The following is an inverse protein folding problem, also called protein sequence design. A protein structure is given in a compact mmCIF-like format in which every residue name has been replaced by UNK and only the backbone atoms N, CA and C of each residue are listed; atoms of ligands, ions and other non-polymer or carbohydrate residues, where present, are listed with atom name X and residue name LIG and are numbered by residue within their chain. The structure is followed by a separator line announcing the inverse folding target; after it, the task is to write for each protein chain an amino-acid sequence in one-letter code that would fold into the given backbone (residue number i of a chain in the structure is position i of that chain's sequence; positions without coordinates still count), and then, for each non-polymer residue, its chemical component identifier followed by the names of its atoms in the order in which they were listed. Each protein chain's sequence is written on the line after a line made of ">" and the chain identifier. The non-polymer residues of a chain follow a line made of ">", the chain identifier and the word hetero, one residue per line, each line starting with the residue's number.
data_IF_760421865119
#
_entry.id   IF_760421865119
#
_cell.length_a   1.000
_cell.length_b   1.000
_cell.length_c   1.000
_cell.angle_alpha   90.00
_cell.angle_beta   90.00
_cell.angle_gamma   90.00
#
_symmetry.space_group_name_H-M   'P 1'
#
loop_
_entity.id
_entity.type
_entity.pdbx_description
1 polymer ?
#
# COMPACT_ATOMS: atom_id res chain seq x y z
N UNK A 1 -29.31 40.65 -9.94
CA UNK A 1 -28.43 40.35 -9.35
C UNK A 1 -28.63 38.95 -8.81
N UNK A 2 -29.60 39.18 -7.82
CA UNK A 2 -29.78 37.68 -6.79
C UNK A 2 -29.91 36.50 -7.48
N UNK A 3 -30.36 36.40 -8.97
CA UNK A 3 -30.77 35.37 -9.36
C UNK A 3 -29.53 34.68 -10.00
N UNK A 4 -28.63 35.32 -10.03
CA UNK A 4 -27.49 34.86 -10.39
C UNK A 4 -26.34 34.07 -9.36
N UNK A 5 -26.49 35.04 -8.77
CA UNK A 5 -25.96 34.23 -7.58
C UNK A 5 -26.74 33.17 -7.22
N UNK A 6 -28.04 32.96 -6.79
CA UNK A 6 -28.60 31.67 -6.33
C UNK A 6 -28.42 30.46 -7.48
N UNK A 7 -28.24 30.85 -8.72
CA UNK A 7 -27.34 29.88 -9.81
C UNK A 7 -26.30 29.56 -9.69
N UNK A 8 -25.39 30.48 -9.44
CA UNK A 8 -24.00 30.29 -8.95
C UNK A 8 -23.20 28.89 -7.65
N UNK A 9 -24.01 29.57 -6.97
CA UNK A 9 -24.92 29.13 -5.15
C UNK A 9 -25.27 27.42 -5.66
N UNK A 10 -26.07 27.04 -6.64
CA UNK A 10 -27.03 25.49 -6.97
C UNK A 10 -25.62 25.21 -7.59
N UNK A 11 -25.15 25.84 -8.68
CA UNK A 11 -24.01 25.28 -9.42
C UNK A 11 -23.12 24.06 -8.37
N UNK A 12 -22.07 25.15 -7.14
CA UNK A 12 -21.12 24.89 -6.93
C UNK A 12 -21.75 23.80 -5.76
N UNK A 13 -23.24 24.05 -5.17
CA UNK A 13 -23.36 22.52 -4.18
C UNK A 13 -23.66 21.43 -4.73
N UNK A 14 -24.20 21.26 -6.65
CA UNK A 14 -24.19 20.57 -7.02
C UNK A 14 -22.97 19.65 -7.53
N UNK A 15 -21.94 20.86 -7.64
CA UNK A 15 -20.89 19.67 -8.12
C UNK A 15 -20.17 19.08 -6.50
N UNK A 16 -20.34 20.09 -5.55
CA UNK A 16 -19.94 19.33 -4.32
C UNK A 16 -20.52 18.02 -4.17
N UNK A 17 -21.69 17.66 -4.65
CA UNK A 17 -22.72 16.56 -4.12
C UNK A 17 -22.18 15.32 -4.90
N UNK A 18 -22.08 16.11 -6.28
CA UNK A 18 -21.44 14.96 -7.25
C UNK A 18 -19.89 14.49 -6.97
N UNK A 19 -18.99 15.08 -6.19
CA UNK A 19 -17.49 15.09 -6.11
C UNK A 19 -17.83 14.04 -4.71
N UNK A 20 -18.58 14.14 -3.89
CA UNK A 20 -19.02 13.35 -2.95
C UNK A 20 -19.42 11.82 -3.05
N UNK A 21 -20.43 11.87 -4.20
CA UNK A 21 -20.94 10.41 -4.55
C UNK A 21 -19.82 9.56 -5.31
N UNK A 22 -18.78 10.43 -6.36
CA UNK A 22 -18.00 9.64 -7.12
C UNK A 22 -16.98 9.36 -5.84
N UNK A 23 -16.62 10.02 -4.80
CA UNK A 23 -15.34 9.69 -3.67
C UNK A 23 -15.95 8.24 -2.70
N UNK A 24 -17.48 8.18 -2.81
CA UNK A 24 -17.58 6.93 -1.70
C UNK A 24 -17.91 5.85 -2.34
N UNK A 25 -17.31 5.80 -3.35
CA UNK A 25 -17.78 4.67 -4.49
C UNK A 25 -16.64 3.32 -3.86
N UNK A 26 -15.68 3.64 -3.69
CA UNK A 26 -14.51 2.72 -2.44
C UNK A 26 -15.05 1.74 -1.69
N UNK A 27 -16.36 2.77 -0.73
CA UNK A 27 -17.42 1.96 -0.21
C UNK A 27 -18.35 0.78 -0.64
N UNK A 28 -18.40 1.15 -1.41
CA UNK A 28 -19.86 0.13 -2.44
C UNK A 28 -19.82 -0.58 -3.54
N UNK A 29 -17.85 -0.47 -4.15
CA UNK A 29 -17.45 -0.92 -5.22
C UNK A 29 -16.24 -1.56 -4.65
N UNK A 30 -16.30 -2.43 -4.05
CA UNK A 30 -14.81 -2.76 -3.45
C UNK A 30 -13.82 -3.49 -4.29
N UNK A 31 -12.61 -3.61 -4.86
CA UNK A 31 -12.29 -4.39 -5.90
C UNK A 31 -11.89 -5.76 -5.61
N UNK A 32 -12.35 -6.62 -6.43
CA UNK A 32 -11.86 -8.35 -6.11
C UNK A 32 -10.55 -8.66 -5.90
N UNK A 33 -10.18 -7.75 -6.59
CA UNK A 33 -8.11 -7.67 -6.53
C UNK A 33 -7.88 -7.20 -5.58
N UNK A 34 -8.46 -6.64 -4.32
CA UNK A 34 -7.79 -6.41 -3.40
C UNK A 34 -8.46 -7.17 -2.14
N UNK A 35 -7.35 -7.02 -0.64
CA UNK A 35 -8.04 -8.26 0.35
C UNK A 35 -9.64 -7.90 1.31
N UNK A 36 -10.21 -8.16 1.89
CA UNK A 36 -11.46 -8.07 2.20
C UNK A 36 -11.43 -6.64 2.98
N UNK A 37 -12.20 -5.95 2.21
CA UNK A 37 -12.45 -4.78 3.15
C UNK A 37 -12.46 -4.13 4.04
N UNK A 38 -13.49 -5.44 5.09
CA UNK A 38 -13.68 -5.06 6.15
C UNK A 38 -12.46 -5.57 7.25
N UNK A 39 -11.36 -5.64 6.24
CA UNK A 39 -10.06 -6.09 7.27
C UNK A 39 -9.18 -4.49 7.00
N UNK A 40 -9.82 -3.64 6.41
CA UNK A 40 -9.04 -2.36 6.05
C UNK A 40 -10.19 -1.43 6.91
N UNK A 41 -11.49 -1.79 6.97
CA UNK A 41 -12.14 -0.85 7.86
C UNK A 41 -11.72 -0.76 8.94
N UNK A 42 -11.85 -2.03 10.06
CA UNK A 42 -11.21 -2.37 11.49
C UNK A 42 -10.24 -1.55 11.56
N UNK A 43 -9.01 -1.77 10.71
CA UNK A 43 -7.82 -1.21 10.85
C UNK A 43 -7.84 0.60 10.92
N UNK A 44 -8.54 0.91 10.24
CA UNK A 44 -8.99 2.01 10.37
C UNK A 44 -9.45 2.74 11.64
N UNK A 45 -10.53 1.82 11.92
CA UNK A 45 -11.52 2.58 13.22
C UNK A 45 -10.56 2.20 14.22
N UNK A 46 -9.56 1.27 14.31
CA UNK A 46 -9.01 0.87 15.24
C UNK A 46 -7.40 2.72 15.81
N UNK A 47 -7.58 3.12 14.40
CA UNK A 47 -6.32 3.79 14.44
C UNK A 47 -7.09 5.58 14.23
N UNK A 48 -7.28 5.92 15.62
CA UNK A 48 -8.01 7.26 16.34
C UNK A 48 -6.82 8.82 15.80
N UNK A 49 -5.30 8.62 15.40
CA UNK A 49 -4.46 9.32 15.03
C UNK A 49 -4.94 9.58 13.74
N UNK A 50 -4.90 8.54 12.72
CA UNK A 50 -5.09 8.53 11.41
C UNK A 50 -6.84 9.08 10.84
N UNK A 51 -7.38 8.85 11.67
CA UNK A 51 -9.32 9.47 11.66
C UNK A 51 -9.40 10.94 12.23
N UNK A 52 -8.12 11.23 12.74
CA UNK A 52 -8.22 12.86 12.80
C UNK A 52 -7.71 13.76 12.00
N UNK A 53 -6.98 12.87 10.45
CA UNK A 53 -6.29 13.53 9.73
C UNK A 53 -7.47 13.37 8.34
N UNK A 54 -7.42 11.91 8.59
CA UNK A 54 -8.03 11.52 6.95
C UNK A 54 -8.93 10.79 7.10
N UNK A 55 -10.31 10.85 6.33
CA UNK A 55 -11.36 9.67 5.78
C UNK A 55 -11.42 8.45 5.78
N UNK A 56 -12.12 7.29 6.54
CA UNK A 56 -12.42 6.31 5.71
C UNK A 56 -12.40 5.93 4.52
N UNK A 57 -12.89 6.74 3.32
CA UNK A 57 -13.02 6.79 2.15
C UNK A 57 -11.46 7.30 1.37
N UNK A 58 -11.08 8.11 1.77
CA UNK A 58 -10.06 8.66 1.20
C UNK A 58 -8.59 7.43 1.80
N UNK A 59 -8.97 7.01 2.93
CA UNK A 59 -7.99 5.59 3.39
C UNK A 59 -8.10 4.70 2.27
N UNK A 60 -9.57 4.03 2.60
CA UNK A 60 -9.88 3.11 1.54
C UNK A 60 -9.01 3.38 -0.09
N UNK A 61 -9.20 4.35 -0.46
CA UNK A 61 -8.86 4.60 -2.13
C UNK A 61 -7.19 4.22 -1.94
N UNK A 62 -6.42 4.67 -0.98
CA UNK A 62 -5.31 4.69 -1.45
C UNK A 62 -5.04 3.16 -0.88
N UNK A 63 -5.65 1.99 -0.34
CA UNK A 63 -5.29 0.71 -0.09
C UNK A 63 -5.52 0.47 -1.33
N UNK A 64 -6.78 0.30 -2.27
CA UNK A 64 -7.03 0.36 -3.54
C UNK A 64 -5.70 0.66 -4.61
N UNK A 65 -5.30 1.63 -4.14
CA UNK A 65 -4.31 2.20 -5.14
C UNK A 65 -2.85 1.56 -4.92
N UNK A 66 -2.80 0.68 -3.71
CA UNK A 66 -1.74 0.32 -3.25
C UNK A 66 -1.48 -1.43 -4.52
N UNK A 67 -2.63 -1.88 -4.21
CA UNK A 67 -2.95 -2.73 -4.74
C UNK A 67 -2.85 -3.01 -6.86
N UNK A 68 -3.53 -1.90 -7.45
CA UNK A 68 -3.91 -2.29 -8.35
C UNK A 68 -3.14 -0.79 -9.18
N UNK A 69 -1.54 0.20 -8.69
CA UNK A 69 -1.78 1.19 -8.88
C UNK A 69 -2.40 2.30 -9.20
N UNK A 70 -1.59 3.30 -9.71
CA UNK A 70 -2.42 4.46 -10.10
C UNK A 70 -1.52 5.81 -11.22
N UNK A 71 -2.01 6.80 -11.42
CA UNK A 71 -0.99 7.61 -12.16
C UNK A 71 0.10 7.83 -12.01
N UNK A 72 0.31 8.36 -10.63
CA UNK A 72 1.93 7.90 -10.34
C UNK A 72 3.07 7.34 -9.91
N UNK A 73 2.20 5.88 -9.98
CA UNK A 73 3.08 4.32 -9.49
C UNK A 73 2.22 3.36 -10.12
N UNK A 74 2.38 3.39 -11.46
CA UNK A 74 1.76 2.69 -12.17
C UNK A 74 1.63 1.10 -12.03
N UNK A 75 2.65 0.80 -11.25
CA UNK A 75 2.77 -0.69 -10.85
C UNK A 75 2.55 -0.73 -9.46
N UNK A 76 1.40 -2.01 -9.37
CA UNK A 76 0.65 -1.91 -8.11
C UNK A 76 1.54 -3.55 -7.04
N UNK A 77 0.80 -3.88 -6.51
CA UNK A 77 1.42 -4.99 -5.47
C UNK A 77 0.73 -6.41 -6.56
N UNK A 78 -0.95 -6.30 -7.10
CA UNK A 78 -1.05 -7.37 -7.56
C UNK A 78 -0.16 -7.12 -9.27
N UNK A 79 1.02 -6.20 -9.24
CA UNK A 79 1.75 -6.52 -10.33
C UNK A 79 3.04 -7.03 -9.86
N UNK A 80 3.37 -6.35 -8.85
CA UNK A 80 5.20 -7.23 -8.34
C UNK A 80 5.08 -8.67 -8.21
N UNK A 81 3.87 -8.95 -6.96
CA UNK A 81 3.95 -9.90 -6.71
C UNK A 81 3.75 -11.51 -7.83
N UNK A 82 2.64 -11.33 -8.54
CA UNK A 82 2.83 -12.41 -9.82
C UNK A 82 4.35 -12.93 -10.50
N UNK A 83 4.69 -11.22 -10.76
CA UNK A 83 6.52 -11.41 -11.28
C UNK A 83 7.34 -12.26 -10.77
N UNK A 84 7.15 -11.54 -8.87
CA UNK A 84 8.06 -12.58 -7.65
C UNK A 84 7.85 -14.13 -8.39
N UNK A 85 6.67 -14.22 -8.58
CA UNK A 85 6.53 -15.86 -8.69
C UNK A 85 6.54 -16.52 -9.98
N UNK A 86 6.84 -16.14 -10.63
CA UNK A 86 6.65 -16.69 -12.23
C UNK A 86 7.59 -17.64 -12.25
N UNK A 87 8.64 -18.09 -11.63
CA UNK A 87 9.57 -19.09 -12.07
C UNK A 87 9.51 -20.33 -10.45
N UNK A 88 8.86 -20.00 -9.91
CA UNK A 88 8.68 -20.89 -8.65
C UNK A 88 7.13 -21.48 -8.45
N UNK A 89 7.62 -23.14 -7.74
CA UNK A 89 6.68 -23.85 -7.98
C UNK A 89 6.72 -24.64 -6.77
N UNK A 90 5.65 -25.22 -7.08
CA UNK A 90 5.45 -26.60 -5.64
C UNK A 90 5.22 -25.69 -4.56
N UNK A 91 5.76 -26.09 -3.24
CA UNK A 91 5.79 -25.61 -1.81
C UNK A 91 6.36 -23.92 -1.78
N UNK A 92 7.34 -24.13 -2.53
CA UNK A 92 8.27 -22.58 -2.51
C UNK A 92 7.14 -21.23 -2.99
N UNK A 93 6.74 -21.63 -4.22
CA UNK A 93 5.37 -20.64 -4.79
C UNK A 93 4.24 -20.47 -3.34
N UNK A 94 4.10 -21.32 -3.15
CA UNK A 94 2.56 -21.33 -1.77
C UNK A 94 2.82 -20.58 -0.45
N UNK A 95 4.47 -21.15 -0.37
CA UNK A 95 5.46 -20.27 0.72
C UNK A 95 5.10 -18.36 0.53
N UNK A 96 6.20 -18.45 -0.69
CA UNK A 96 5.93 -17.10 -1.16
C UNK A 96 4.44 -16.57 -1.32
N UNK A 97 3.31 -16.89 -1.95
CA UNK A 97 1.99 -16.47 -2.31
C UNK A 97 1.02 -16.16 -0.77
N UNK A 98 1.80 -17.00 0.27
CA UNK A 98 0.53 -16.78 1.80
C UNK A 98 1.38 -15.86 2.39
N UNK A 99 2.84 -15.36 2.03
CA UNK A 99 4.16 -14.31 2.89
C UNK A 99 3.24 -13.08 2.20
N UNK A 100 3.43 -13.40 0.62
CA UNK A 100 3.47 -11.86 0.01
C UNK A 100 1.55 -11.06 0.46
N UNK A 101 0.78 -12.78 0.68
CA UNK A 101 -0.78 -11.82 0.82
C UNK A 101 -0.89 -11.22 2.39
N UNK A 102 -0.48 -11.67 3.24
CA UNK A 102 -0.27 -11.14 4.44
C UNK A 102 0.90 -9.87 4.58
N UNK A 103 1.97 -9.87 4.04
CA UNK A 103 3.10 -8.25 3.64
C UNK A 103 2.54 -7.60 3.09
N UNK A 104 1.76 -8.10 2.30
CA UNK A 104 0.89 -6.80 1.29
C UNK A 104 -0.43 -6.09 2.19
N UNK A 105 -0.99 -7.25 2.93
CA UNK A 105 -2.02 -6.20 4.02
C UNK A 105 -1.68 -5.39 4.78
N UNK A 106 -0.62 -5.74 5.71
CA UNK A 106 0.29 -5.07 6.58
C UNK A 106 0.69 -3.48 5.86
N UNK A 107 1.38 -3.93 4.56
CA UNK A 107 1.91 -2.45 4.06
C UNK A 107 0.77 -1.30 3.77
N UNK A 108 -0.49 -2.43 3.06
CA UNK A 108 -1.42 -1.56 2.93
C UNK A 108 -2.02 -0.53 3.62
N UNK A 109 -2.00 -1.27 4.68
CA UNK A 109 -3.16 -1.09 6.02
C UNK A 109 -2.35 0.48 6.60
N UNK A 110 -0.84 0.31 6.85
CA UNK A 110 -0.19 1.41 7.02
C UNK A 110 0.38 2.68 6.50
N UNK A 111 0.79 2.06 4.69
CA UNK A 111 1.30 2.98 4.24
C UNK A 111 -0.22 4.15 3.35
N UNK A 112 -1.09 3.54 3.41
CA UNK A 112 -2.44 4.33 3.08
C UNK A 112 -3.46 5.35 3.90
N UNK A 113 -2.24 5.65 4.89
CA UNK A 113 -2.93 6.61 6.78
C UNK A 113 -2.30 7.94 5.60
N UNK A 114 -2.56 8.99 6.50
CA UNK A 114 -1.96 10.59 6.35
C UNK A 114 -0.55 10.02 6.34
N UNK A 115 0.10 10.91 5.90
CA UNK A 115 1.27 11.50 5.68
C UNK A 115 1.89 11.48 6.80
N UNK A 116 1.40 12.24 8.06
CA UNK A 116 1.87 12.99 9.03
C UNK A 116 1.76 12.01 10.33
N UNK A 117 1.14 10.68 10.07
CA UNK A 117 0.99 9.36 11.01
C UNK A 117 1.27 7.73 10.67
N UNK A 118 1.53 7.56 9.45
CA UNK A 118 2.45 6.72 9.06
C UNK A 118 3.51 6.24 9.45
N UNK A 119 4.24 4.84 9.23
CA UNK A 119 5.71 4.61 9.60
C UNK A 119 5.77 4.22 8.45
N UNK A 120 5.26 3.56 7.06
CA UNK A 120 5.91 2.90 5.85
C UNK A 120 5.51 4.06 5.21
N UNK A 121 6.33 4.83 4.21
CA UNK A 121 6.34 5.82 3.28
C UNK A 121 6.40 5.12 2.11
N UNK A 122 6.18 6.08 0.55
CA UNK A 122 6.30 5.64 -0.43
C UNK A 122 8.00 5.77 -0.98
N UNK A 123 8.98 6.12 -0.29
CA UNK A 123 10.98 5.24 -0.63
C UNK A 123 10.61 3.86 -0.33
N UNK A 124 10.16 3.79 0.47
CA UNK A 124 9.97 2.05 0.90
C UNK A 124 9.44 1.13 0.30
N UNK A 125 8.12 1.72 -0.17
CA UNK A 125 7.68 0.98 -1.13
C UNK A 125 8.31 0.86 -3.23
N UNK A 126 9.26 1.77 -3.16
CA UNK A 126 9.89 2.15 -3.96
C UNK A 126 10.97 1.07 -4.16
N UNK A 127 11.93 1.16 -2.58
CA UNK A 127 12.72 0.27 -2.63
C UNK A 127 12.65 -1.35 -2.36
N UNK A 128 10.90 -1.56 -1.66
CA UNK A 128 10.85 -3.12 -1.55
C UNK A 128 10.65 -3.33 -2.81
N UNK A 129 9.87 -2.60 -3.74
CA UNK A 129 9.68 -2.92 -4.96
C UNK A 129 11.09 -3.19 -5.52
N UNK A 130 11.91 -2.39 -5.76
CA UNK A 130 13.43 -2.76 -6.47
C UNK A 130 13.96 -3.99 -5.81
N UNK A 131 14.17 -4.55 -4.49
CA UNK A 131 14.46 -5.27 -4.04
C UNK A 131 13.78 -6.89 -4.22
N UNK A 132 12.81 -6.99 -4.22
CA UNK A 132 11.88 -8.01 -4.63
C UNK A 132 12.22 -8.59 -5.86
N UNK A 133 12.31 -7.05 -6.91
CA UNK A 133 13.02 -7.78 -8.53
C UNK A 133 14.01 -7.75 -8.80
N UNK A 134 15.24 -7.26 -7.72
CA UNK A 134 16.76 -7.67 -7.89
C UNK A 134 16.81 -8.98 -7.47
N UNK A 135 16.31 -10.09 -7.13
CA UNK A 135 16.45 -11.53 -6.91
C UNK A 135 15.84 -12.40 -7.84
N UNK A 136 16.40 -13.00 -8.53
CA UNK A 136 16.12 -14.13 -9.44
C UNK A 136 15.99 -15.41 -8.40
N UNK A 137 16.70 -15.55 -7.97
CA UNK A 137 16.71 -17.40 -7.85
C UNK A 137 15.47 -17.45 -6.58
N UNK A 138 14.71 -18.49 -6.47
CA UNK A 138 13.72 -18.84 -5.80
C UNK A 138 14.09 -18.85 -4.55
N UNK A 139 15.01 -18.61 -3.86
CA UNK A 139 15.24 -19.10 -2.02
C UNK A 139 15.87 -17.26 -1.67
N UNK A 140 16.41 -16.95 -2.54
CA UNK A 140 16.94 -15.07 -2.22
C UNK A 140 15.47 -14.64 -2.39
N UNK A 141 14.53 -15.19 -3.45
CA UNK A 141 13.02 -14.06 -3.40
C UNK A 141 12.70 -14.15 -2.04
N UNK A 142 12.83 -15.91 -1.65
CA UNK A 142 11.92 -15.69 -0.15
C UNK A 142 12.74 -15.04 0.88
N UNK A 143 14.14 -15.05 0.97
CA UNK A 143 14.97 -14.62 1.67
C UNK A 143 14.22 -13.13 1.50
N UNK A 144 14.51 -12.50 0.50
CA UNK A 144 13.66 -10.39 0.54
C UNK A 144 12.39 -10.75 1.10
N UNK A 145 11.41 -11.27 0.94
CA UNK A 145 10.00 -11.34 1.38
C UNK A 145 9.88 -11.44 2.81
N UNK A 146 11.43 -12.54 2.95
CA UNK A 146 11.22 -12.84 4.97
C UNK A 146 12.37 -11.53 5.28
N UNK A 147 12.67 -10.81 4.49
CA UNK A 147 13.41 -9.93 5.52
C UNK A 147 12.60 -8.69 5.28
N UNK A 148 11.81 -8.26 4.17
CA UNK A 148 11.18 -6.76 4.27
C UNK A 148 9.80 -7.21 5.05
N UNK A 149 8.96 -8.27 5.50
CA UNK A 149 7.93 -8.57 6.01
C UNK A 149 8.59 -8.41 8.03
N UNK A 150 9.89 -9.20 7.64
CA UNK A 150 10.94 -8.42 9.38
C UNK A 150 10.65 -7.27 9.78
N UNK A 151 11.20 -6.48 8.84
CA UNK A 151 11.76 -4.83 8.62
C UNK A 151 9.47 -4.19 8.95
N UNK A 152 8.75 -4.73 7.41
CA UNK A 152 7.51 -4.05 8.51
C UNK A 152 7.00 -4.19 9.78
N UNK A 153 7.49 -5.59 10.48
CA UNK A 153 6.92 -5.62 11.49
C UNK A 153 7.65 -5.43 12.98
N UNK A 154 8.91 -4.78 12.35
CA UNK A 154 9.55 -4.31 13.22
C UNK A 154 9.29 -2.34 13.49
N UNK A 155 9.07 -1.69 11.84
CA UNK A 155 8.49 -0.57 11.83
C UNK A 155 7.22 -0.34 12.98
N UNK A 156 6.12 -1.36 12.26
CA UNK A 156 4.86 -1.40 13.08
C UNK A 156 4.86 -1.31 14.23
N UNK A 157 5.96 -2.05 15.21
CA UNK A 157 6.27 -1.79 16.70
C UNK A 157 7.18 -1.20 17.21
N UNK A 158 7.62 -0.06 16.27
CA UNK A 158 8.14 1.39 16.35
C UNK A 158 10.40 0.71 16.58
N UNK A 159 10.44 -0.43 16.27
CA UNK A 159 11.91 -0.93 16.74
C UNK A 159 12.90 -0.43 15.75
N UNK A 160 12.44 -0.23 14.30
CA UNK A 160 13.13 0.24 13.19
C UNK A 160 12.70 1.85 13.26
N UNK A 161 13.71 2.41 12.53
CA UNK A 161 13.29 3.80 12.09
C UNK A 161 12.84 3.38 10.83
N UNK A 162 12.68 4.64 9.91
CA UNK A 162 12.31 4.70 8.36
C UNK A 162 14.03 4.88 8.14
N UNK A 163 14.85 5.52 9.13
CA UNK A 163 15.87 5.97 7.90
C UNK A 163 16.71 5.00 8.00
N UNK A 164 16.76 3.45 9.12
CA UNK A 164 17.28 2.34 8.99
C UNK A 164 16.79 1.76 7.40
N UNK A 165 15.84 1.81 7.34
CA UNK A 165 14.91 1.20 5.78
C UNK A 165 15.48 1.63 4.34
N UNK A 166 17.14 1.35 3.88
CA UNK A 166 17.86 1.81 2.64
C UNK A 166 18.54 0.70 2.71
N UNK A 167 19.05 1.22 1.13
CA UNK A 167 19.90 0.08 0.24
C UNK A 167 20.98 -0.41 0.90
N UNK A 168 21.30 0.27 1.90
CA UNK A 168 22.79 -0.08 2.44
C UNK A 168 22.21 -1.49 3.59
N UNK A 169 21.21 -1.46 3.69
CA UNK A 169 20.57 -2.84 4.91
C UNK A 169 20.30 -3.86 4.01
N UNK A 170 19.71 -3.64 2.72
CA UNK A 170 19.06 -5.04 1.85
C UNK A 170 20.60 -5.32 1.12
N UNK A 171 21.41 -4.65 0.49
CA UNK A 171 22.68 -4.78 0.12
C UNK A 171 23.56 -5.74 0.88
N UNK A 172 23.49 -5.50 2.26
CA UNK A 172 24.19 -5.76 3.28
C UNK A 172 23.43 -7.46 3.61
N UNK A 173 22.33 -7.52 3.67
CA UNK A 173 21.89 -8.63 4.13
C UNK A 173 21.14 -9.44 3.03
N UNK A 174 21.04 -9.08 2.04
CA UNK A 174 21.01 -9.97 0.95
C UNK A 174 21.60 -10.35 -0.05
N UNK A 175 23.44 -9.63 0.41
CA UNK A 175 24.60 -9.50 -1.12
C UNK A 175 23.98 -8.83 -2.55
N UNK A 176 23.30 -8.25 -2.05
CA UNK A 176 22.30 -7.49 -3.65
C UNK A 176 23.76 -6.40 -4.12
N UNK A 177 23.52 -6.07 -5.04
CA UNK A 177 24.74 -5.33 -6.15
C UNK A 177 24.57 -3.85 -5.70
N UNK A 178 25.70 -3.38 -5.80
CA UNK A 178 25.46 -1.65 -5.48
C UNK A 178 24.40 -0.75 -6.01
N UNK A 179 24.06 -1.36 -7.43
CA UNK A 179 22.96 -0.91 -8.32
C UNK A 179 21.39 -1.21 -8.74
N UNK A 180 21.25 -1.90 -7.77
CA UNK A 180 19.60 -2.91 -8.02
C UNK A 180 18.05 -2.08 -7.99
#
# INVERSE_FOLDING_TARGET
>A
MLIKEVRSVALVALAALLAACASSRVLDEWPETVPEQNWFIQAYQADEANQQRQTDVEYLTWVVRFYEGWELMATGWNDITPALMVDMEGEQRRELAARSEQLGKMISAEWAKDNDVRSIDTSMLSLWGSVMLAVEEPHAKLAAVALIDQDVDALLRGELSADEVNDQRYMQRLDLPADF
#
